data_IF_783031310750
#
_entry.id   IF_783031310750
#
_cell.length_a   1.000
_cell.length_b   1.000
_cell.length_c   1.000
_cell.angle_alpha   90.00
_cell.angle_beta   90.00
_cell.angle_gamma   90.00
#
_symmetry.space_group_name_H-M   'P 1'
#
loop_
_entity.id
_entity.type
_entity.pdbx_description
1 polymer ?
#
# COMPACT_ATOMS: atom_id res chain seq x y z
N UNK A 1 11.19 12.05 26.61
CA UNK A 1 11.79 11.02 27.20
C UNK A 1 11.89 12.02 28.78
N UNK A 2 11.58 11.82 30.17
CA UNK A 2 11.79 12.34 30.85
C UNK A 2 13.06 12.67 31.42
N UNK A 3 13.19 13.94 32.24
CA UNK A 3 14.52 14.43 32.21
C UNK A 3 14.66 13.18 33.09
N UNK A 4 16.48 12.80 33.83
CA UNK A 4 16.89 12.13 34.95
C UNK A 4 16.26 12.18 36.58
N UNK A 5 16.07 13.54 36.56
CA UNK A 5 15.58 14.35 37.57
C UNK A 5 13.69 14.09 37.63
N UNK A 6 13.30 13.69 36.81
CA UNK A 6 12.11 13.32 36.98
C UNK A 6 11.37 12.43 38.13
N UNK A 7 10.72 12.57 38.92
CA UNK A 7 10.10 11.72 39.63
C UNK A 7 8.67 11.30 39.12
N UNK A 8 8.63 9.83 39.11
CA UNK A 8 7.00 8.98 38.49
C UNK A 8 6.14 9.29 40.36
N UNK A 9 4.71 9.65 39.35
CA UNK A 9 4.08 9.02 40.57
C UNK A 9 3.80 8.42 41.26
N UNK A 10 3.81 8.19 42.75
CA UNK A 10 3.82 7.44 43.49
C UNK A 10 2.04 6.60 43.57
N UNK A 11 1.69 5.14 43.50
CA UNK A 11 0.94 4.63 44.08
C UNK A 11 0.28 4.91 45.32
N UNK A 12 -0.99 5.41 45.86
CA UNK A 12 -1.29 6.04 47.38
C UNK A 12 -1.05 4.61 48.19
N UNK A 13 -1.03 3.70 47.86
CA UNK A 13 -1.35 2.18 48.94
C UNK A 13 -0.39 1.35 49.12
N UNK A 14 0.56 1.74 48.43
CA UNK A 14 2.35 0.96 48.43
C UNK A 14 3.51 1.49 48.13
N UNK A 15 3.88 2.74 47.80
CA UNK A 15 4.95 3.79 47.59
C UNK A 15 5.09 3.33 46.41
N UNK A 16 4.28 2.34 45.33
CA UNK A 16 5.72 1.39 44.20
C UNK A 16 5.12 3.06 43.31
N UNK A 17 5.86 2.95 42.43
CA UNK A 17 6.18 4.09 41.24
C UNK A 17 6.60 3.74 40.27
N UNK A 18 6.27 4.03 38.93
CA UNK A 18 7.26 3.46 37.68
C UNK A 18 8.72 3.87 37.75
N UNK A 19 9.28 2.64 37.15
CA UNK A 19 10.58 2.57 36.83
C UNK A 19 11.77 2.91 35.75
N UNK A 20 12.51 3.93 35.70
CA UNK A 20 13.05 4.37 34.54
C UNK A 20 13.64 3.32 33.27
N UNK A 21 14.21 2.27 34.16
CA UNK A 21 14.98 0.73 34.02
C UNK A 21 14.01 0.32 33.29
N UNK A 22 12.75 0.59 33.10
CA UNK A 22 11.55 -0.18 32.37
C UNK A 22 11.65 0.10 30.95
N UNK A 23 11.85 1.69 30.62
CA UNK A 23 11.91 1.94 29.35
C UNK A 23 13.13 1.80 28.67
N UNK A 24 14.18 1.70 29.99
CA UNK A 24 15.57 0.70 28.48
C UNK A 24 15.38 -0.51 28.36
N UNK A 25 14.37 -1.34 29.15
CA UNK A 25 14.47 -2.74 29.03
C UNK A 25 13.32 -2.98 27.79
N UNK A 26 12.24 -2.68 28.23
CA UNK A 26 11.11 -1.74 26.72
C UNK A 26 11.27 -0.99 25.98
N UNK A 27 12.07 -1.24 24.92
CA UNK A 27 12.31 -0.01 23.90
C UNK A 27 10.63 0.64 23.71
N UNK A 28 9.62 -0.27 23.35
CA UNK A 28 8.22 0.19 23.14
C UNK A 28 7.56 1.27 24.02
N UNK A 29 8.03 1.02 25.47
CA UNK A 29 7.56 1.47 26.87
C UNK A 29 7.79 2.93 27.03
N UNK A 30 6.40 3.92 27.10
CA UNK A 30 6.21 5.05 27.98
C UNK A 30 5.91 5.64 28.54
N UNK A 31 6.01 6.24 29.73
CA UNK A 31 5.23 6.69 30.80
C UNK A 31 4.71 8.08 30.19
N UNK A 32 3.42 8.39 30.47
CA UNK A 32 2.23 9.08 30.11
C UNK A 32 2.31 9.85 31.31
N UNK A 33 2.23 11.96 31.22
CA UNK A 33 2.45 12.24 32.76
C UNK A 33 0.83 12.63 32.69
N UNK A 34 0.14 13.05 31.30
CA UNK A 34 -1.02 13.39 31.52
C UNK A 34 -2.27 12.28 31.70
N UNK A 35 -2.21 11.20 31.35
CA UNK A 35 -2.22 9.77 31.74
C UNK A 35 -1.84 9.29 32.95
N UNK A 36 -0.71 9.80 33.22
CA UNK A 36 -0.65 9.26 35.19
C UNK A 36 -0.21 8.08 35.12
N UNK A 37 0.30 7.18 33.71
CA UNK A 37 0.85 5.84 33.72
C UNK A 37 1.43 5.12 32.04
N UNK A 38 1.66 4.29 32.11
CA UNK A 38 2.70 3.27 31.04
C UNK A 38 1.74 3.24 30.42
N UNK A 39 2.07 3.56 28.46
CA UNK A 39 1.50 3.36 27.81
C UNK A 39 2.74 2.03 26.67
N UNK A 40 2.33 1.91 25.83
CA UNK A 40 3.34 1.22 24.31
C UNK A 40 3.03 2.17 23.66
N UNK A 41 3.81 2.87 22.41
CA UNK A 41 3.91 3.92 21.96
C UNK A 41 3.66 3.66 20.71
N UNK A 42 3.62 2.25 20.72
CA UNK A 42 3.60 1.51 18.94
C UNK A 42 2.13 0.77 19.09
N UNK A 43 1.57 0.59 19.92
CA UNK A 43 0.32 -0.35 20.01
C UNK A 43 -0.90 1.24 20.05
N UNK A 44 -0.45 2.47 20.84
CA UNK A 44 -1.26 3.21 20.94
C UNK A 44 -0.98 4.11 19.25
N UNK A 45 -0.16 4.04 18.73
CA UNK A 45 -0.10 4.56 16.95
C UNK A 45 -0.40 3.51 15.88
N UNK A 46 -0.44 2.08 16.33
CA UNK A 46 -0.55 0.73 15.04
C UNK A 46 -1.61 -0.22 15.56
N UNK A 47 -1.89 0.75 16.71
CA UNK A 47 -2.64 -0.32 17.09
C UNK A 47 -4.54 -1.07 16.32
N UNK A 48 -5.16 -1.72 16.72
CA UNK A 48 -6.28 -1.59 16.18
C UNK A 48 -7.47 -1.35 16.98
N UNK A 49 -8.30 -0.11 16.88
CA UNK A 49 -9.56 0.00 17.85
C UNK A 49 -10.48 -1.20 18.29
N UNK A 50 -10.13 -2.23 17.64
CA UNK A 50 -11.23 -3.27 17.90
C UNK A 50 -9.91 -4.64 17.44
N UNK A 51 -10.08 -5.72 18.65
CA UNK A 51 -9.64 -6.98 17.95
C UNK A 51 -9.64 -8.34 18.49
N UNK A 52 -10.49 -9.00 17.64
CA UNK A 52 -10.54 -10.53 18.02
C UNK A 52 -12.20 -10.97 17.46
N UNK A 53 -12.87 -12.22 16.77
CA UNK A 53 -13.89 -12.63 16.73
C UNK A 53 -15.14 -11.86 18.08
N UNK A 54 -15.40 -10.83 17.77
CA UNK A 54 -16.58 -10.51 18.87
C UNK A 54 -16.56 -9.29 19.38
N UNK A 55 -15.51 -8.44 19.25
CA UNK A 55 -15.58 -6.91 19.02
C UNK A 55 -14.46 -7.09 20.58
N UNK A 56 -13.44 -7.68 21.37
CA UNK A 56 -13.22 -7.76 22.30
C UNK A 56 -12.37 -6.31 22.63
N UNK A 57 -12.68 -5.39 23.33
CA UNK A 57 -12.55 -4.08 23.97
C UNK A 57 -11.08 -3.97 23.90
N UNK A 58 -9.95 -2.39 23.88
CA UNK A 58 -9.37 -2.06 23.87
C UNK A 58 -7.81 -2.77 25.21
N UNK A 59 -6.98 -3.92 24.27
CA UNK A 59 -6.35 -5.03 25.51
C UNK A 59 -5.22 -4.07 26.13
N UNK A 60 -4.89 -4.07 27.58
CA UNK A 60 -3.84 -3.63 28.45
C UNK A 60 -2.67 -2.48 27.53
N UNK A 61 -2.05 -1.51 27.80
CA UNK A 61 -1.10 -0.33 27.57
C UNK A 61 -1.25 0.09 26.80
N UNK A 62 -3.06 0.18 25.96
CA UNK A 62 -3.32 1.30 24.84
C UNK A 62 -4.12 2.25 26.09
N UNK A 63 -4.80 1.30 27.01
CA UNK A 63 -5.07 2.39 28.25
C UNK A 63 -3.98 2.70 29.20
N UNK A 64 -3.51 3.71 30.13
CA UNK A 64 -2.73 3.80 30.62
C UNK A 64 -2.55 2.73 32.22
N UNK A 65 -1.06 2.01 32.12
CA UNK A 65 -1.23 1.12 33.08
C UNK A 65 -0.55 1.68 34.32
N UNK A 66 -1.06 1.33 35.40
CA UNK A 66 -0.79 2.09 36.71
C UNK A 66 -0.28 0.69 37.62
N UNK A 67 -0.29 -0.41 37.67
CA UNK A 67 -0.62 -1.49 38.53
C UNK A 67 1.04 -1.96 38.55
N UNK A 68 1.76 -0.53 39.65
CA UNK A 68 3.13 -1.58 39.64
C UNK A 68 3.92 -2.57 40.37
N UNK A 69 3.05 -3.28 41.07
CA UNK A 69 3.15 -4.41 41.75
C UNK A 69 3.38 -5.48 40.53
N UNK A 70 2.49 -5.74 39.40
CA UNK A 70 2.42 -6.84 38.57
C UNK A 70 2.97 -6.08 36.76
N UNK A 71 4.25 -5.18 37.18
CA UNK A 71 4.25 -4.40 35.89
C UNK A 71 5.50 -5.47 34.87
N UNK A 72 6.39 -6.07 36.21
CA UNK A 72 7.21 -6.98 35.42
C UNK A 72 6.48 -8.09 34.50
N UNK A 73 5.86 -8.84 35.11
CA UNK A 73 4.97 -10.18 34.35
C UNK A 73 4.18 -9.30 33.56
N UNK A 74 3.71 -8.44 33.60
CA UNK A 74 2.89 -7.90 32.34
C UNK A 74 3.53 -7.26 31.45
N UNK A 75 4.49 -6.70 31.58
CA UNK A 75 5.22 -6.26 30.50
C UNK A 75 5.79 -7.65 29.63
N UNK A 76 6.29 -8.35 30.02
CA UNK A 76 6.92 -9.57 29.72
C UNK A 76 6.04 -10.63 29.12
N UNK A 77 4.74 -10.63 29.25
CA UNK A 77 3.70 -11.45 28.39
C UNK A 77 3.22 -9.90 27.22
N UNK A 78 3.23 -9.26 27.84
CA UNK A 78 2.94 -8.00 26.69
C UNK A 78 3.32 -8.16 25.45
N UNK A 79 4.91 -8.13 25.68
CA UNK A 79 6.03 -8.16 24.81
C UNK A 79 5.77 -9.21 24.01
N UNK A 80 5.12 -10.14 23.72
CA UNK A 80 4.95 -11.43 23.12
C UNK A 80 3.34 -11.52 22.81
N UNK A 81 2.69 -10.33 22.76
CA UNK A 81 1.15 -10.51 22.73
C UNK A 81 0.95 -9.95 21.19
N UNK A 82 0.17 -11.20 20.25
CA UNK A 82 -0.03 -10.87 18.72
C UNK A 82 -0.27 -9.14 18.45
N UNK A 83 -1.17 -9.01 19.15
CA UNK A 83 -1.53 -7.32 18.72
C UNK A 83 -0.53 -6.48 18.79
N UNK A 84 0.61 -6.82 20.28
CA UNK A 84 2.01 -6.14 20.08
C UNK A 84 2.66 -6.10 19.08
N UNK A 85 2.86 -7.32 18.89
CA UNK A 85 3.47 -8.21 17.87
C UNK A 85 2.88 -7.60 16.46
N UNK A 86 2.19 -7.71 15.85
CA UNK A 86 1.07 -7.09 14.48
C UNK A 86 2.10 -5.64 14.71
N UNK A 87 1.64 -4.61 15.63
CA UNK A 87 1.79 -3.22 15.62
C UNK A 87 3.27 -3.37 15.70
N UNK A 88 4.13 -3.47 16.02
CA UNK A 88 5.30 -3.66 15.61
C UNK A 88 5.68 -4.13 14.38
N UNK A 89 5.02 -4.80 13.32
CA UNK A 89 5.57 -5.12 12.25
C UNK A 89 4.57 -3.94 11.56
N UNK A 90 3.80 -3.54 11.59
CA UNK A 90 3.10 -2.57 10.98
C UNK A 90 4.59 -0.99 10.97
N UNK A 91 4.68 -0.55 12.45
CA UNK A 91 5.50 0.47 12.60
C UNK A 91 6.83 0.03 11.98
N UNK A 92 7.18 -1.05 12.01
CA UNK A 92 8.78 -1.40 10.94
C UNK A 92 8.17 -0.91 9.51
N UNK A 93 7.24 -1.77 9.08
CA UNK A 93 6.69 -1.26 7.96
C UNK A 93 7.23 0.40 7.18
N UNK A 94 6.09 0.86 8.79
CA UNK A 94 5.93 2.34 7.96
C UNK A 94 7.64 3.24 8.17
N UNK A 95 7.97 2.61 9.13
CA UNK A 95 9.60 2.87 9.02
C UNK A 95 10.57 2.93 7.96
N UNK A 96 9.97 1.97 6.85
CA UNK A 96 10.96 0.97 6.12
C UNK A 96 10.43 1.80 5.17
N UNK A 97 9.27 2.61 4.48
CA UNK A 97 9.22 3.37 3.47
C UNK A 97 9.39 4.66 3.65
N UNK A 98 9.33 4.87 5.02
CA UNK A 98 9.84 6.44 4.95
C UNK A 98 10.66 6.63 4.93
N UNK A 99 11.97 5.79 5.37
CA UNK A 99 13.20 5.88 4.90
C UNK A 99 13.76 5.67 3.70
N UNK A 100 12.99 5.31 2.82
CA UNK A 100 13.18 4.80 1.60
C UNK A 100 13.93 3.73 0.93
N UNK A 101 13.57 2.51 2.09
CA UNK A 101 14.01 1.36 1.46
C UNK A 101 13.16 0.75 1.01
N UNK A 102 11.90 0.87 0.87
CA UNK A 102 10.98 0.14 0.34
C UNK A 102 9.54 0.99 -0.51
N UNK A 103 9.27 1.40 -1.76
CA UNK A 103 9.00 1.88 -2.84
C UNK A 103 7.27 1.77 -1.76
N UNK A 104 6.76 3.23 -1.91
CA UNK A 104 5.66 3.13 -1.21
C UNK A 104 4.74 2.19 -2.21
N UNK A 105 3.33 1.15 -1.98
CA UNK A 105 2.20 0.80 -2.88
C UNK A 105 1.85 1.43 -3.92
N UNK A 106 1.61 2.71 -3.90
CA UNK A 106 0.62 3.85 -4.77
C UNK A 106 1.85 3.52 -5.37
N UNK A 107 3.47 4.23 -5.46
CA UNK A 107 4.21 4.62 -6.16
C UNK A 107 4.70 3.57 -7.19
N UNK A 108 4.78 2.42 -6.46
CA UNK A 108 4.79 1.21 -7.15
C UNK A 108 3.58 0.66 -8.77
N UNK A 109 2.78 0.86 -7.72
CA UNK A 109 1.49 0.64 -8.36
C UNK A 109 2.04 1.60 -10.34
N UNK A 110 1.58 2.84 -9.66
CA UNK A 110 1.63 3.92 -10.22
C UNK A 110 2.94 3.79 -11.59
N UNK A 111 4.39 3.39 -10.96
CA UNK A 111 5.30 3.12 -11.76
C UNK A 111 4.97 1.85 -12.89
N UNK A 112 4.19 0.85 -12.67
CA UNK A 112 4.13 0.00 -13.02
C UNK A 112 2.72 0.19 -14.26
N UNK A 113 1.54 0.72 -13.72
CA UNK A 113 0.92 1.80 -15.24
C UNK A 113 1.35 2.13 -16.11
N UNK A 114 3.03 3.15 -15.86
CA UNK A 114 3.18 3.93 -16.32
C UNK A 114 3.90 3.18 -17.41
N UNK A 115 4.47 2.22 -17.06
CA UNK A 115 5.27 1.00 -17.78
C UNK A 115 4.63 0.23 -18.66
N UNK A 116 3.78 -0.27 -18.14
CA UNK A 116 2.55 -1.19 -19.05
C UNK A 116 2.36 -0.38 -20.06
N UNK A 117 1.30 1.12 -19.84
CA UNK A 117 0.95 1.93 -20.67
C UNK A 117 1.74 2.35 -22.20
N UNK A 118 3.05 2.13 -21.76
CA UNK A 118 4.55 2.64 -22.87
C UNK A 118 4.86 1.17 -23.76
N UNK A 119 4.78 0.07 -22.58
CA UNK A 119 4.69 -1.13 -24.09
C UNK A 119 3.49 -1.30 -24.42
N UNK A 120 2.64 -1.00 -24.12
CA UNK A 120 1.07 -0.75 -24.77
C UNK A 120 1.43 -0.28 -26.50
N UNK A 121 1.59 1.47 -25.71
CA UNK A 121 2.31 2.32 -27.31
C UNK A 121 3.35 1.38 -28.24
N UNK A 122 4.34 1.30 -27.79
CA UNK A 122 5.04 0.67 -28.80
C UNK A 122 4.34 -1.13 -29.36
N UNK A 123 3.75 -1.64 -28.86
CA UNK A 123 2.89 -2.70 -29.40
C UNK A 123 1.93 -2.16 -30.74
N UNK A 124 0.89 -0.62 -30.30
CA UNK A 124 0.14 -0.18 -31.30
C UNK A 124 0.89 0.14 -32.16
N UNK A 125 1.82 1.41 -32.15
CA UNK A 125 2.77 1.30 -33.49
C UNK A 125 3.62 0.57 -34.29
N UNK A 126 3.62 -1.05 -33.84
CA UNK A 126 3.75 -2.37 -34.80
C UNK A 126 2.56 -2.55 -35.20
N UNK A 127 1.54 -2.49 -34.74
CA UNK A 127 0.11 -2.77 -35.28
C UNK A 127 -0.12 -1.55 -36.55
N UNK A 128 -0.13 -0.28 -36.22
CA UNK A 128 -0.33 0.51 -37.14
C UNK A 128 0.95 0.65 -38.53
N UNK A 129 1.87 0.42 -38.25
CA UNK A 129 3.09 -0.06 -39.10
C UNK A 129 3.22 -1.36 -39.86
N UNK A 130 2.36 -2.16 -39.32
CA UNK A 130 2.03 -3.94 -40.31
C UNK A 130 0.61 -3.36 -41.08
N UNK A 131 -0.67 -2.63 -40.77
CA UNK A 131 -1.90 -1.87 -41.43
C UNK A 131 -0.92 -1.56 -42.71
N UNK A 132 -0.32 -0.34 -42.30
CA UNK A 132 0.16 0.44 -43.52
C UNK A 132 0.94 -0.36 -44.27
N UNK A 133 1.98 -0.82 -43.99
CA UNK A 133 2.78 -1.96 -45.19
C UNK A 133 1.30 -2.86 -45.72
N UNK A 134 0.46 -3.79 -45.12
CA UNK A 134 -0.43 -4.28 -45.72
C UNK A 134 -0.96 -3.25 -47.09
N UNK A 135 -1.63 -2.67 -46.44
CA UNK A 135 -2.01 -0.98 -47.46
C UNK A 135 -1.35 -0.84 -48.46
N UNK A 136 0.12 -0.76 -48.28
CA UNK A 136 0.83 -0.13 -49.32
C UNK A 136 1.28 -1.46 -50.37
N UNK A 137 1.26 -2.52 -49.89
CA UNK A 137 1.72 -3.50 -50.39
C UNK A 137 -0.20 -4.53 -51.28
N UNK A 138 -1.29 -3.85 -51.01
CA UNK A 138 -2.75 -4.40 -51.26
C UNK A 138 -2.92 -5.85 -51.01
N UNK A 139 -1.93 -5.67 -49.54
CA UNK A 139 -2.84 -6.77 -48.71
C UNK A 139 -3.66 -7.11 -48.02
N UNK A 140 -4.85 -7.69 -48.38
CA UNK A 140 -5.91 -7.91 -47.54
C UNK A 140 -5.59 -8.29 -46.43
N UNK A 141 -5.85 -7.58 -44.68
CA UNK A 141 -5.85 -8.13 -43.54
C UNK A 141 -7.09 -9.06 -43.19
N UNK A 142 -7.92 -9.52 -43.96
CA UNK A 142 -8.71 -10.47 -43.76
C UNK A 142 -8.34 -11.81 -43.19
N UNK A 143 -8.66 -12.58 -41.85
CA UNK A 143 -8.99 -13.49 -41.46
C UNK A 143 -8.94 -14.66 -42.51
N UNK A 144 -8.60 -16.03 -42.12
CA UNK A 144 -8.79 -17.08 -43.05
C UNK A 144 -9.77 -17.43 -42.85
N UNK A 145 -10.78 -17.51 -42.25
CA UNK A 145 -12.44 -17.95 -42.13
C UNK A 145 -13.56 -16.58 -42.56
N UNK A 146 -14.01 -16.71 -43.30
CA UNK A 146 -15.22 -16.06 -43.92
C UNK A 146 -15.85 -16.94 -44.98
N UNK A 147 -16.58 -18.66 -44.13
CA UNK A 147 -17.14 -18.65 -45.23
C UNK A 147 -18.87 -19.07 -44.29
N UNK A 148 -19.50 -17.46 -45.09
CA UNK A 148 -20.58 -17.40 -44.76
C UNK A 148 -21.45 -16.91 -45.81
N UNK A 149 -22.24 -17.59 -46.39
CA UNK A 149 -23.46 -16.13 -47.26
C UNK A 149 -23.35 -14.99 -46.62
N UNK A 150 -22.88 -14.27 -47.46
CA UNK A 150 -23.08 -12.77 -48.22
C UNK A 150 -24.38 -12.55 -48.68
N UNK A 151 -25.33 -12.13 -47.89
CA UNK A 151 -26.70 -12.12 -48.00
C UNK A 151 -26.40 -10.19 -49.48
N UNK A 152 -26.51 -10.74 -50.99
CA UNK A 152 -26.85 -9.74 -51.73
C UNK A 152 -27.68 -8.37 -51.71
N UNK A 153 -27.46 -7.62 -50.88
CA UNK A 153 -28.10 -6.43 -51.28
C UNK A 153 -27.13 -5.00 -50.79
N UNK A 154 -26.23 -4.73 -51.23
CA UNK A 154 -25.11 -3.47 -51.25
C UNK A 154 -25.89 -2.62 -51.77
N UNK A 155 -25.76 -1.07 -51.15
CA UNK A 155 -25.39 0.04 -51.83
C UNK A 155 -23.90 -0.04 -52.38
N UNK A 156 -23.44 0.93 -53.48
CA UNK A 156 -22.25 0.69 -53.82
C UNK A 156 -21.65 1.84 -52.89
N UNK A 157 -20.35 1.64 -52.53
CA UNK A 157 -19.21 2.64 -51.95
C UNK A 157 -18.70 1.93 -50.83
N UNK A 158 -17.93 0.95 -50.75
CA UNK A 158 -16.89 1.52 -50.04
C UNK A 158 -15.28 0.86 -50.51
N UNK A 159 -15.33 1.53 -51.95
CA UNK A 159 -13.92 1.74 -52.34
C UNK A 159 -13.43 3.58 -51.82
N UNK A 160 -13.81 3.47 -50.76
CA UNK A 160 -13.25 4.60 -50.05
C UNK A 160 -12.13 3.86 -49.91
N UNK A 161 -10.94 3.91 -50.48
CA UNK A 161 -9.36 3.41 -50.49
C UNK A 161 -8.98 3.18 -49.48
N UNK A 162 -8.73 1.90 -48.96
CA UNK A 162 -7.45 2.05 -47.96
C UNK A 162 -6.06 2.51 -47.90
N UNK A 163 -5.95 3.76 -49.16
CA UNK A 163 -4.94 4.17 -49.35
C UNK A 163 -5.73 5.70 -48.44
N UNK A 164 -5.99 6.43 -48.79
CA UNK A 164 -7.05 7.68 -47.57
C UNK A 164 -6.89 7.09 -46.09
N UNK A 165 -7.31 6.16 -45.70
CA UNK A 165 -7.06 5.55 -44.26
C UNK A 165 -5.51 5.40 -44.03
N UNK A 166 -4.31 5.04 -44.85
CA UNK A 166 -3.11 4.91 -44.66
C UNK A 166 -2.57 7.02 -44.89
N UNK A 167 -3.11 7.87 -45.84
CA UNK A 167 -2.85 9.08 -45.65
C UNK A 167 -3.55 9.64 -44.38
N UNK A 168 -4.25 9.59 -43.68
CA UNK A 168 -5.34 10.00 -42.62
C UNK A 168 -4.39 9.87 -41.72
N UNK A 169 -3.78 8.55 -41.11
CA UNK A 169 -2.67 7.73 -40.25
C UNK A 169 -1.51 8.62 -40.46
N UNK A 170 -0.65 8.70 -40.83
CA UNK A 170 0.57 9.44 -41.02
C UNK A 170 0.73 11.00 -40.97
N UNK A 171 -0.31 11.49 -40.86
CA UNK A 171 -0.82 13.02 -40.72
C UNK A 171 -1.17 12.99 -38.93
N UNK A 172 -1.58 11.91 -38.53
CA UNK A 172 -1.22 12.32 -37.39
C UNK A 172 -1.39 11.25 -35.93
N UNK A 173 -0.48 10.37 -36.32
CA UNK A 173 0.24 9.55 -35.39
C UNK A 173 2.02 10.08 -35.16
N UNK A 174 2.54 10.07 -36.42
CA UNK A 174 3.78 10.83 -36.11
C UNK A 174 4.05 12.00 -35.29
N UNK A 175 3.15 13.13 -35.23
CA UNK A 175 3.18 14.45 -34.60
C UNK A 175 2.98 14.84 -33.84
N UNK A 176 2.76 13.64 -32.26
CA UNK A 176 2.52 14.31 -30.69
C UNK A 176 2.82 13.31 -29.96
#
# INVERSE_FOLDING_TARGET
MPPLSYKFPTSDKRRLSFQRHWMEKYSWLVFSDVAKGALCKVCVLFGRNHGGRGGQELRSLVVPFINWKEAKQVFDSYSKADYHMLSVGKAQGFMTVMTGKTTDIITSISSENKKQAEENRKKLISIVETVILCGRQQIALRGKNETGKIGLTEPPIMMATFVHFCDFVQDRVIFS
#
